data_IF_315467291801
#
_entry.id   IF_315467291801
#
_cell.length_a   1.000
_cell.length_b   1.000
_cell.length_c   1.000
_cell.angle_alpha   90.00
_cell.angle_beta   90.00
_cell.angle_gamma   90.00
#
_symmetry.space_group_name_H-M   'P 1'
#
loop_
_entity.id
_entity.type
_entity.pdbx_description
1 polymer ?
#
# COMPACT_ATOMS: atom_id res chain seq x y z
N UNK A 1 -3.07 27.37 14.11
CA UNK A 1 -2.39 26.66 12.86
C UNK A 1 -3.37 25.48 12.84
N UNK A 2 -3.97 25.36 12.07
CA UNK A 2 -5.34 23.96 11.50
C UNK A 2 -4.05 23.64 10.48
N UNK A 3 -4.01 22.00 10.74
CA UNK A 3 -3.87 20.93 9.93
C UNK A 3 -4.92 20.97 8.63
N UNK A 4 -4.34 21.02 7.29
CA UNK A 4 -5.03 21.02 6.15
C UNK A 4 -4.36 19.63 5.05
N UNK A 5 -5.51 19.38 4.92
CA UNK A 5 -4.79 18.00 3.66
C UNK A 5 -5.23 18.78 2.15
N UNK A 6 -4.03 19.15 1.58
CA UNK A 6 -4.48 18.88 -0.04
C UNK A 6 -4.19 17.79 -0.83
N UNK A 7 -5.25 17.59 -1.93
CA UNK A 7 -4.71 16.37 -2.32
C UNK A 7 -4.28 16.97 -4.12
N UNK A 8 -3.49 16.49 -4.43
CA UNK A 8 -2.73 17.35 -6.00
C UNK A 8 -2.25 15.85 -6.20
N UNK A 9 -1.80 16.61 -8.04
CA UNK A 9 -0.91 15.34 -8.72
C UNK A 9 0.09 15.39 -7.89
N UNK A 10 1.08 14.23 -8.14
CA UNK A 10 2.42 13.79 -7.99
C UNK A 10 3.51 14.27 -8.55
N UNK A 11 4.60 15.49 -7.60
CA UNK A 11 5.55 15.30 -8.65
C UNK A 11 6.45 14.39 -8.50
N UNK A 12 7.80 14.45 -9.27
CA UNK A 12 8.89 13.91 -9.63
C UNK A 12 9.43 13.61 -7.86
N UNK A 13 9.46 15.04 -6.94
CA UNK A 13 9.98 14.31 -6.11
C UNK A 13 9.49 13.93 -4.71
N UNK A 14 8.21 13.63 -5.52
CA UNK A 14 7.01 12.71 -4.47
C UNK A 14 7.46 11.29 -4.22
N UNK A 15 8.32 11.02 -5.30
CA UNK A 15 8.21 9.25 -6.04
C UNK A 15 8.69 8.04 -4.78
N UNK A 16 10.15 9.09 -3.95
CA UNK A 16 10.93 8.21 -2.59
C UNK A 16 9.69 7.62 -1.63
N UNK A 17 8.68 9.10 -1.40
CA UNK A 17 7.91 9.33 -0.25
C UNK A 17 6.83 8.23 -0.34
N UNK A 18 6.25 8.07 -1.76
CA UNK A 18 4.79 7.12 -2.62
C UNK A 18 5.74 5.75 -2.55
N UNK A 19 6.96 5.42 -2.72
CA UNK A 19 7.05 4.00 -3.09
C UNK A 19 6.97 3.63 -1.27
N UNK A 20 7.74 4.40 -0.10
CA UNK A 20 7.56 3.83 0.93
C UNK A 20 6.34 4.20 1.57
N UNK A 21 5.23 4.46 0.97
CA UNK A 21 4.11 4.33 1.63
C UNK A 21 3.00 3.29 1.19
N UNK A 22 3.44 2.96 0.26
CA UNK A 22 2.67 1.65 -0.58
C UNK A 22 3.66 0.34 -0.14
N UNK A 23 5.15 0.54 0.45
CA UNK A 23 5.76 -0.55 0.88
C UNK A 23 5.26 -0.43 2.55
N UNK A 24 4.80 0.22 3.06
CA UNK A 24 4.73 0.31 4.40
C UNK A 24 3.00 -0.03 4.73
N UNK A 25 2.31 -0.07 3.43
CA UNK A 25 1.37 -0.58 3.21
C UNK A 25 1.12 -1.82 3.18
N UNK A 26 2.17 -2.43 2.25
CA UNK A 26 1.98 -3.72 2.02
C UNK A 26 2.64 -4.63 3.37
N UNK A 27 3.53 -4.29 3.63
CA UNK A 27 4.38 -4.75 5.01
C UNK A 27 3.64 -4.41 6.12
N UNK A 28 2.72 -3.92 6.58
CA UNK A 28 1.40 -3.95 7.58
C UNK A 28 0.93 -5.26 7.78
N UNK A 29 0.02 -6.23 6.09
CA UNK A 29 -0.25 -6.91 6.11
C UNK A 29 0.69 -8.12 6.62
N UNK A 30 2.41 -8.50 6.57
CA UNK A 30 2.95 -9.10 7.22
C UNK A 30 2.82 -10.08 7.91
N UNK A 31 2.10 -9.47 9.02
CA UNK A 31 1.70 -10.63 10.40
C UNK A 31 0.61 -11.31 10.42
N UNK A 32 -0.62 -10.77 9.58
CA UNK A 32 -1.56 -11.27 9.51
C UNK A 32 -1.58 -12.78 8.37
N UNK A 33 -0.64 -12.26 7.87
CA UNK A 33 0.09 -13.62 6.21
C UNK A 33 0.67 -14.76 7.18
N UNK A 34 1.66 -14.15 8.03
CA UNK A 34 2.32 -15.05 8.87
C UNK A 34 1.28 -16.12 9.76
N UNK A 35 0.54 -15.31 10.44
CA UNK A 35 -0.88 -16.07 11.11
C UNK A 35 -1.08 -17.23 10.56
N UNK A 36 -2.06 -16.24 8.87
CA UNK A 36 -2.24 -17.02 8.37
C UNK A 36 -2.01 -18.22 7.56
N UNK A 37 -0.72 -18.79 7.19
CA UNK A 37 0.10 -19.34 6.60
C UNK A 37 0.78 -20.56 7.65
N UNK A 38 0.90 -20.01 8.97
CA UNK A 38 1.71 -21.14 9.78
C UNK A 38 0.50 -21.71 10.72
N UNK A 39 -0.89 -21.57 10.68
CA UNK A 39 -2.53 -21.95 11.06
C UNK A 39 -3.18 -22.63 10.05
N UNK A 40 -2.38 -22.87 8.49
CA UNK A 40 -2.80 -23.34 7.38
C UNK A 40 -2.66 -25.00 7.30
N UNK A 41 -3.85 -25.80 7.40
CA UNK A 41 -3.88 -27.02 7.42
C UNK A 41 -2.55 -27.80 6.84
N UNK A 42 -2.06 -27.88 5.82
CA UNK A 42 -1.07 -28.02 5.41
C UNK A 42 0.10 -28.01 6.11
N UNK A 43 1.09 -26.95 6.74
CA UNK A 43 2.27 -26.48 7.56
C UNK A 43 1.23 -27.20 8.94
N UNK A 44 0.40 -27.37 9.21
CA UNK A 44 0.32 -28.36 10.49
C UNK A 44 0.33 -29.67 10.20
N UNK A 45 -0.46 -30.21 8.85
CA UNK A 45 0.53 -31.48 8.70
C UNK A 45 1.75 -31.79 8.21
N UNK A 46 2.29 -30.81 7.68
CA UNK A 46 3.78 -31.15 7.39
C UNK A 46 4.57 -31.35 9.02
N UNK A 47 4.40 -30.41 9.82
CA UNK A 47 4.82 -30.79 11.01
C UNK A 47 4.82 -31.96 11.70
N UNK A 48 3.30 -32.54 12.00
CA UNK A 48 2.95 -33.59 12.22
C UNK A 48 3.50 -34.84 11.37
N UNK A 49 3.76 -34.85 10.29
CA UNK A 49 4.26 -36.02 9.39
C UNK A 49 5.69 -35.77 9.63
N UNK A 50 6.35 -34.94 9.78
CA UNK A 50 7.66 -34.80 9.46
C UNK A 50 8.07 -35.58 11.32
N UNK A 51 7.71 -35.08 12.09
CA UNK A 51 7.28 -35.31 13.37
C UNK A 51 7.32 -36.84 13.68
N UNK A 52 6.81 -37.24 12.99
CA UNK A 52 6.16 -39.13 12.58
C UNK A 52 7.70 -39.57 11.85
N UNK A 53 7.93 -39.11 11.11
CA UNK A 53 9.00 -39.66 10.55
C UNK A 53 10.24 -39.73 11.09
N UNK A 54 10.39 -38.51 11.88
CA UNK A 54 11.88 -38.38 12.74
C UNK A 54 11.73 -38.96 14.06
N UNK A 55 10.19 -39.31 14.81
CA UNK A 55 10.69 -40.44 15.61
C UNK A 55 10.49 -41.91 15.47
N UNK A 56 9.93 -42.40 14.16
CA UNK A 56 10.25 -43.68 14.14
C UNK A 56 11.56 -43.86 13.36
N UNK A 57 11.84 -43.13 11.96
CA UNK A 57 12.75 -43.82 11.72
C UNK A 57 14.51 -43.05 12.04
N UNK A 58 13.97 -42.03 12.29
CA UNK A 58 15.21 -41.79 13.07
C UNK A 58 15.51 -41.86 14.56
N UNK A 59 14.58 -42.46 14.99
CA UNK A 59 14.73 -42.33 16.65
C UNK A 59 14.91 -40.96 17.57
N UNK A 60 14.20 -40.03 16.84
CA UNK A 60 14.56 -38.53 17.55
C UNK A 60 13.64 -38.70 18.82
N UNK A 61 14.71 -38.30 19.68
CA UNK A 61 13.45 -37.98 21.20
C UNK A 61 12.61 -37.32 21.37
N UNK A 62 10.91 -37.21 22.16
CA UNK A 62 10.32 -36.83 22.12
C UNK A 62 10.63 -34.97 21.94
N UNK A 63 11.38 -34.68 22.67
CA UNK A 63 11.52 -33.38 22.99
C UNK A 63 12.46 -32.73 21.17
N UNK A 64 13.09 -33.85 20.63
CA UNK A 64 13.36 -33.07 19.13
C UNK A 64 12.61 -33.00 18.61
N UNK A 65 11.55 -33.79 18.34
CA UNK A 65 9.82 -33.62 17.98
C UNK A 65 9.40 -32.52 18.13
N UNK A 66 9.55 -31.93 19.19
CA UNK A 66 8.70 -30.79 19.46
C UNK A 66 9.84 -29.81 19.45
N UNK A 67 10.61 -29.62 18.36
CA UNK A 67 11.77 -28.48 17.82
C UNK A 67 11.24 -28.33 16.43
N UNK A 68 10.39 -29.12 16.00
CA UNK A 68 9.87 -29.09 14.56
C UNK A 68 8.63 -28.07 14.55
N UNK A 69 8.00 -27.80 15.44
CA UNK A 69 6.57 -26.93 15.31
C UNK A 69 7.50 -24.92 15.22
N UNK A 70 8.61 -24.61 16.14
CA UNK A 70 9.70 -24.03 16.24
C UNK A 70 10.25 -23.46 14.78
N UNK A 71 10.81 -24.52 14.16
CA UNK A 71 11.42 -24.78 13.30
C UNK A 71 10.96 -24.09 11.93
N UNK A 72 9.33 -25.02 11.74
CA UNK A 72 8.22 -24.69 10.76
C UNK A 72 8.02 -22.74 11.04
N UNK A 73 7.55 -22.45 11.95
CA UNK A 73 7.37 -21.51 12.77
C UNK A 73 8.85 -20.65 11.81
N UNK A 74 9.55 -20.36 11.98
CA UNK A 74 10.75 -19.69 12.04
C UNK A 74 10.76 -19.96 10.24
N UNK A 75 10.59 -20.87 9.56
CA UNK A 75 10.59 -21.16 8.46
C UNK A 75 9.26 -20.26 7.75
N UNK A 76 8.66 -20.13 7.93
CA UNK A 76 7.40 -19.68 7.46
C UNK A 76 7.38 -18.19 7.92
N UNK A 77 7.91 -17.91 9.01
CA UNK A 77 8.06 -16.30 9.20
C UNK A 77 9.02 -15.40 7.82
N UNK A 78 10.08 -15.94 7.86
CA UNK A 78 11.22 -16.13 6.82
C UNK A 78 10.65 -15.91 5.06
N UNK A 79 9.89 -17.02 4.98
CA UNK A 79 9.45 -16.96 3.85
C UNK A 79 8.32 -15.76 3.26
N UNK A 80 7.59 -15.41 4.06
CA UNK A 80 6.60 -14.36 4.67
C UNK A 80 7.31 -13.07 4.64
N UNK A 81 7.91 -12.89 4.89
CA UNK A 81 9.00 -11.87 5.31
C UNK A 81 9.80 -11.64 3.74
N UNK A 82 10.21 -12.61 3.14
CA UNK A 82 10.97 -12.00 2.01
C UNK A 82 10.21 -12.05 1.05
N UNK A 83 9.01 -12.87 0.88
CA UNK A 83 7.49 -12.50 -0.19
C UNK A 83 7.63 -11.27 0.06
N UNK A 84 6.68 -10.79 1.25
CA UNK A 84 6.19 -9.68 1.45
C UNK A 84 7.01 -8.32 0.93
N UNK A 85 8.18 -8.28 1.01
CA UNK A 85 9.60 -7.35 1.08
C UNK A 85 9.72 -7.40 -0.88
N UNK A 86 9.72 -8.76 -1.36
CA UNK A 86 9.67 -8.74 -2.58
C UNK A 86 8.64 -8.70 -3.43
N UNK A 87 7.32 -8.70 -3.12
CA UNK A 87 6.03 -7.81 -3.46
C UNK A 87 6.04 -6.44 -3.64
N UNK A 88 6.38 -5.93 -2.14
CA UNK A 88 6.34 -4.75 -1.92
C UNK A 88 7.46 -3.87 -2.91
N UNK A 89 8.36 -4.31 -2.56
CA UNK A 89 9.62 -3.44 -3.93
C UNK A 89 9.44 -3.71 -5.14
N UNK A 90 8.77 -4.76 -5.87
CA UNK A 90 8.44 -5.08 -7.29
C UNK A 90 7.22 -4.20 -7.47
N UNK A 91 6.38 -4.12 -6.43
CA UNK A 91 5.28 -2.94 -6.47
C UNK A 91 5.41 -1.42 -6.35
N UNK A 92 6.54 -0.90 -6.02
CA UNK A 92 7.08 0.31 -5.67
C UNK A 92 7.69 0.35 -7.18
N UNK A 93 8.27 -0.72 -7.92
CA UNK A 93 9.03 -0.47 -9.20
C UNK A 93 8.37 0.16 -9.79
N UNK A 94 6.93 -0.79 -10.07
CA UNK A 94 5.43 -0.52 -10.85
C UNK A 94 5.02 0.66 -11.23
N UNK A 95 4.91 1.28 -10.06
CA UNK A 95 4.76 2.35 -10.19
C UNK A 95 5.23 3.84 -10.89
N UNK A 96 6.80 3.95 -11.26
CA UNK A 96 7.57 4.18 -12.52
C UNK A 96 6.52 4.36 -13.71
N UNK A 97 5.68 3.28 -14.06
CA UNK A 97 4.93 2.93 -15.18
C UNK A 97 3.41 3.63 -15.64
N UNK A 98 3.29 4.65 -14.36
CA UNK A 98 2.21 4.72 -14.26
C UNK A 98 1.80 5.78 -15.46
N UNK A 99 0.21 6.16 -15.15
CA UNK A 99 0.28 6.87 -16.23
C UNK A 99 -0.11 8.42 -15.31
N UNK A 100 -0.72 8.24 -14.47
CA UNK A 100 -0.59 9.70 -13.14
C UNK A 100 -0.54 9.08 -11.79
N UNK A 101 -0.06 10.23 -10.76
CA UNK A 101 -0.03 10.03 -9.59
C UNK A 101 -0.86 11.30 -8.63
N UNK A 102 -1.49 10.66 -7.62
CA UNK A 102 -2.07 11.46 -7.05
C UNK A 102 -1.69 11.38 -5.76
N UNK A 103 -1.43 12.59 -4.84
CA UNK A 103 -1.33 12.67 -3.75
C UNK A 103 -1.59 13.31 -3.15
N UNK A 104 -2.28 12.08 -1.45
CA UNK A 104 -2.38 13.59 -0.21
C UNK A 104 -1.22 13.94 0.70
N UNK A 105 -0.91 15.54 0.59
CA UNK A 105 -0.49 16.35 1.73
C UNK A 105 -1.30 16.35 2.36
N UNK A 106 -0.67 16.52 3.81
CA UNK A 106 -0.94 17.06 5.25
C UNK A 106 0.32 18.18 4.84
N UNK A 107 -0.49 19.46 5.25
CA UNK A 107 0.20 20.73 5.47
C UNK A 107 -0.31 21.08 6.94
N UNK A 108 0.72 21.45 8.03
CA UNK A 108 0.42 21.27 9.08
C UNK A 108 1.51 22.18 10.17
N UNK A 109 1.67 22.38 11.08
CA UNK A 109 2.74 22.99 12.51
C UNK A 109 3.38 21.53 12.20
N UNK A 110 4.26 21.26 12.67
CA UNK A 110 5.20 19.97 12.97
C UNK A 110 4.25 19.46 14.02
N UNK A 111 3.83 18.11 13.61
CA UNK A 111 2.70 17.31 14.14
C UNK A 111 3.25 15.50 13.27
N UNK A 112 3.92 14.76 14.38
CA UNK A 112 4.34 13.66 14.01
C UNK A 112 3.01 12.70 13.62
N UNK A 113 1.80 13.00 13.81
CA UNK A 113 0.83 12.41 13.70
C UNK A 113 -0.69 12.94 13.47
N UNK A 114 -1.75 12.38 13.19
CA UNK A 114 -3.07 13.12 12.54
C UNK A 114 -3.35 14.10 13.91
N UNK A 115 -3.89 15.44 13.38
CA UNK A 115 -4.56 16.45 14.43
C UNK A 115 -5.81 16.05 15.13
N UNK A 116 -6.51 15.67 16.44
CA UNK A 116 -7.65 15.78 16.87
C UNK A 116 -8.67 16.46 16.10
N UNK A 117 -9.72 15.95 15.50
CA UNK A 117 -10.75 16.34 15.17
C UNK A 117 -10.79 16.18 13.50
N UNK A 118 -12.36 16.77 12.53
CA UNK A 118 -12.34 16.92 11.24
C UNK A 118 -11.18 17.60 10.58
N UNK A 119 -10.17 17.31 9.53
CA UNK A 119 -8.97 17.93 8.93
C UNK A 119 -9.84 18.31 7.45
N UNK A 120 -9.82 19.87 7.13
CA UNK A 120 -10.19 20.72 6.08
C UNK A 120 -9.46 19.49 4.72
N UNK A 121 -9.79 18.95 4.12
CA UNK A 121 -9.54 18.41 2.53
C UNK A 121 -9.75 19.42 1.11
N UNK A 122 -8.63 19.76 0.92
CA UNK A 122 -8.73 20.89 -0.60
C UNK A 122 -8.45 19.76 -1.80
N UNK A 123 -9.00 20.32 -2.79
CA UNK A 123 -8.75 19.51 -3.67
C UNK A 123 -8.24 19.94 -5.04
N UNK A 124 -6.61 19.97 -5.11
CA UNK A 124 -6.08 21.02 -5.81
C UNK A 124 -5.44 20.24 -7.50
N UNK A 125 -6.24 20.18 -8.51
CA UNK A 125 -5.69 19.30 -9.59
C UNK A 125 -5.24 19.86 -10.49
N UNK A 126 -5.44 21.12 -10.90
CA UNK A 126 -5.12 21.99 -11.96
C UNK A 126 -4.11 23.43 -11.29
N UNK A 127 -4.12 23.89 -10.55
CA UNK A 127 -3.20 24.81 -9.50
C UNK A 127 -2.78 24.45 -8.46
N UNK A 128 -1.64 24.66 -8.88
CA UNK A 128 -0.53 24.36 -7.35
C UNK A 128 -0.21 26.27 -7.21
N UNK A 129 -0.63 26.51 -6.17
CA UNK A 129 -0.08 27.98 -5.56
C UNK A 129 1.50 27.50 -5.42
N UNK A 130 2.48 28.08 -5.58
CA UNK A 130 3.90 28.18 -4.87
C UNK A 130 3.78 28.13 -3.12
N UNK A 131 4.29 27.06 -3.02
CA UNK A 131 4.72 26.63 -1.81
C UNK A 131 5.06 27.58 -0.66
N UNK A 132 4.04 27.82 0.24
CA UNK A 132 4.49 28.74 1.06
C UNK A 132 5.22 27.89 2.06
N UNK A 133 6.56 28.74 2.26
CA UNK A 133 7.89 28.33 2.61
C UNK A 133 8.04 27.71 3.83
N UNK A 134 6.50 28.40 4.83
CA UNK A 134 7.14 27.93 6.55
C UNK A 134 5.94 27.03 6.56
N UNK A 135 5.76 26.09 6.17
CA UNK A 135 4.93 24.80 6.53
C UNK A 135 4.75 24.14 6.01
N UNK A 136 5.38 23.01 6.84
CA UNK A 136 5.87 21.44 6.89
C UNK A 136 4.94 20.68 6.27
N UNK A 137 5.19 19.76 5.21
CA UNK A 137 4.10 19.25 3.99
C UNK A 137 4.75 17.96 4.56
N UNK A 138 3.83 16.74 4.83
CA UNK A 138 4.04 15.22 5.03
C UNK A 138 3.00 14.73 3.87
N UNK A 139 3.92 13.79 2.62
CA UNK A 139 2.71 12.80 1.83
C UNK A 139 2.17 12.28 2.81
N UNK A 140 0.74 11.73 2.87
CA UNK A 140 0.08 11.10 4.13
C UNK A 140 -0.65 10.24 3.09
N UNK A 141 -0.63 10.17 2.07
CA UNK A 141 -1.40 9.08 0.91
C UNK A 141 -1.33 9.32 -0.22
N UNK A 142 -1.14 8.13 -1.32
CA UNK A 142 -0.95 8.03 -2.29
C UNK A 142 -1.98 7.16 -3.54
N UNK A 143 -2.14 7.73 -4.68
CA UNK A 143 -2.66 6.93 -5.60
C UNK A 143 -2.04 6.62 -6.67
N UNK A 144 -2.19 5.70 -7.48
CA UNK A 144 -1.45 5.53 -8.66
C UNK A 144 -2.45 4.75 -9.42
N UNK A 145 -2.89 5.67 -11.13
CA UNK A 145 -3.34 4.79 -12.33
C UNK A 145 -2.67 4.42 -13.04
N UNK A 146 -2.62 3.68 -13.30
CA UNK A 146 -1.52 2.69 -14.36
C UNK A 146 -3.15 2.42 -15.88
N UNK A 147 -2.30 3.03 -17.08
CA UNK A 147 -2.96 2.84 -18.44
C UNK A 147 -3.59 1.02 -18.86
N UNK A 148 -4.66 0.89 -18.67
CA UNK A 148 -4.88 -0.70 -19.18
C UNK A 148 -3.90 -0.71 -20.46
N UNK A 149 -3.27 -2.40 -20.31
CA UNK A 149 -2.65 -2.56 -21.36
C UNK A 149 -2.59 -4.21 -21.99
N UNK A 150 -4.19 -4.14 -22.55
CA UNK A 150 -4.39 -6.01 -22.64
C UNK A 150 -3.17 -6.55 -23.41
N UNK A 151 -2.85 -7.88 -23.60
CA UNK A 151 -1.91 -8.36 -24.26
C UNK A 151 -2.79 -8.90 -25.54
N UNK A 152 -2.56 -8.42 -27.04
CA UNK A 152 -2.74 -9.09 -28.26
C UNK A 152 -4.54 -8.39 -28.94
N UNK A 153 -4.53 -7.47 -28.33
CA UNK A 153 -5.70 -6.72 -29.50
C UNK A 153 -5.13 -5.30 -29.67
N UNK A 154 -5.59 -4.97 -30.85
CA UNK A 154 -5.34 -3.86 -31.34
C UNK A 154 -5.39 -2.58 -30.24
N UNK A 155 -4.90 -1.87 -30.20
CA UNK A 155 -5.11 -0.68 -29.29
C UNK A 155 -6.93 -0.18 -28.64
N UNK A 156 -7.86 -1.05 -28.35
CA UNK A 156 -9.04 -0.69 -27.98
C UNK A 156 -8.80 0.82 -26.93
N UNK A 157 -9.67 2.11 -27.46
CA UNK A 157 -9.43 3.36 -27.35
C UNK A 157 -8.62 3.87 -25.76
N UNK A 158 -7.55 4.68 -25.43
CA UNK A 158 -6.83 4.40 -24.77
C UNK A 158 -7.63 5.09 -23.81
N UNK A 159 -8.73 4.95 -23.01
CA UNK A 159 -9.54 5.42 -22.09
C UNK A 159 -10.14 4.50 -21.09
N UNK A 160 -9.19 3.41 -20.72
CA UNK A 160 -8.99 2.52 -19.51
C UNK A 160 -8.41 2.49 -18.51
N UNK A 161 -8.47 3.28 -17.40
CA UNK A 161 -7.09 3.32 -16.77
C UNK A 161 -7.88 2.12 -14.98
N UNK A 162 -6.52 1.89 -14.62
CA UNK A 162 -6.43 0.77 -13.82
C UNK A 162 -6.28 1.15 -12.47
N UNK A 163 -6.28 1.36 -11.29
CA UNK A 163 -5.88 1.52 -9.79
C UNK A 163 -4.53 0.81 -9.78
N UNK A 164 -3.72 0.89 -9.79
CA UNK A 164 -2.56 -0.05 -9.64
C UNK A 164 -2.33 0.34 -8.09
N UNK A 165 -1.94 1.70 -7.28
CA UNK A 165 -1.74 1.22 -6.16
C UNK A 165 -2.34 2.24 -4.96
N UNK A 166 -2.96 2.17 -4.25
CA UNK A 166 -3.49 2.97 -2.96
C UNK A 166 -3.22 2.69 -1.73
N UNK A 167 -1.98 3.90 -1.03
CA UNK A 167 -1.99 3.23 0.03
C UNK A 167 -2.11 4.56 0.51
N UNK A 168 -2.57 4.42 2.34
CA UNK A 168 -2.51 5.86 3.41
C UNK A 168 -1.25 5.41 4.59
N UNK A 169 -0.73 6.50 5.02
CA UNK A 169 -0.20 6.35 6.16
C UNK A 169 -1.05 5.69 7.38
N UNK A 170 -0.48 4.93 8.11
CA UNK A 170 -1.34 4.23 8.84
C UNK A 170 -1.92 4.97 10.25
N UNK A 171 -1.28 5.99 10.78
CA UNK A 171 -2.10 6.71 11.42
C UNK A 171 -2.83 7.90 11.17
N UNK A 172 -3.22 7.64 9.48
CA UNK A 172 -3.96 8.57 8.62
C UNK A 172 -4.95 7.46 8.68
N UNK A 173 -4.86 6.26 8.15
CA UNK A 173 -5.89 5.50 7.91
C UNK A 173 -7.42 5.38 9.14
N UNK A 174 -6.87 5.50 10.34
CA UNK A 174 -8.20 5.38 10.97
C UNK A 174 -9.44 6.45 10.73
N UNK A 175 -9.53 6.93 9.76
CA UNK A 175 -10.40 8.51 9.14
C UNK A 175 -11.28 7.94 8.31
N UNK A 176 -11.04 7.18 7.62
CA UNK A 176 -11.96 6.92 6.53
C UNK A 176 -12.38 8.26 5.41
N UNK A 177 -12.06 9.00 5.14
CA UNK A 177 -12.78 10.49 5.08
C UNK A 177 -11.95 10.78 3.24
N UNK A 178 -10.44 10.35 3.51
CA UNK A 178 -9.68 10.87 2.78
C UNK A 178 -9.38 9.63 1.42
N UNK A 179 -9.84 8.42 1.76
CA UNK A 179 -9.57 7.23 1.09
C UNK A 179 -10.14 7.71 0.12
N UNK A 180 -11.88 8.00 0.67
CA UNK A 180 -12.63 8.44 -0.69
C UNK A 180 -12.69 9.33 -1.38
N UNK A 181 -12.19 10.80 -0.99
CA UNK A 181 -11.50 11.29 -1.55
C UNK A 181 -10.33 11.68 -2.71
N UNK A 182 -9.71 10.81 -2.28
CA UNK A 182 -8.26 10.49 -3.08
C UNK A 182 -8.87 9.70 -4.33
N UNK A 183 -9.74 8.55 -4.06
CA UNK A 183 -10.07 7.92 -4.89
C UNK A 183 -11.38 9.02 -5.96
N UNK A 184 -12.56 9.67 -5.44
CA UNK A 184 -13.19 10.41 -6.13
C UNK A 184 -12.11 11.54 -7.24
N UNK A 185 -10.86 11.69 -6.32
CA UNK A 185 -10.06 12.83 -7.14
C UNK A 185 -9.36 11.84 -8.93
N UNK A 186 -8.93 10.82 -8.52
CA UNK A 186 -8.81 10.16 -9.35
C UNK A 186 -9.74 10.31 -10.21
N UNK A 187 -11.10 9.67 -9.81
CA UNK A 187 -12.08 9.66 -10.86
C UNK A 187 -12.31 10.75 -11.81
N UNK A 188 -12.43 12.25 -11.08
CA UNK A 188 -12.79 13.07 -11.28
C UNK A 188 -11.55 13.78 -12.33
N UNK A 189 -10.41 13.48 -12.13
CA UNK A 189 -9.10 13.59 -13.35
C UNK A 189 -9.53 12.80 -14.43
N UNK A 190 -10.00 11.20 -14.32
CA UNK A 190 -10.18 10.84 -15.57
C UNK A 190 -11.44 11.25 -16.06
N UNK A 191 -12.24 11.65 -15.62
CA UNK A 191 -13.69 11.88 -16.35
C UNK A 191 -13.04 13.41 -17.03
N UNK A 192 -12.28 14.31 -16.39
CA UNK A 192 -12.02 15.96 -16.82
C UNK A 192 -10.91 14.70 -18.13
N UNK A 193 -10.09 14.17 -18.17
CA UNK A 193 -8.77 13.94 -19.22
C UNK A 193 -10.40 13.72 -20.58
N UNK A 194 -11.27 12.85 -19.96
CA UNK A 194 -12.39 12.21 -21.25
C UNK A 194 -13.64 13.67 -21.22
N UNK A 195 -12.93 14.80 -21.02
CA UNK A 195 -13.87 16.12 -21.56
C UNK A 195 -14.85 15.79 -20.55
N UNK A 196 -15.57 15.17 -19.41
CA UNK A 196 -16.75 15.23 -18.88
C UNK A 196 -16.42 15.73 -18.09
N UNK A 197 -17.01 17.35 -18.15
CA UNK A 197 -16.79 17.93 -16.43
C UNK A 197 -17.51 17.91 -15.82
N UNK A 198 -17.19 17.37 -14.57
CA UNK A 198 -17.81 17.19 -13.00
C UNK A 198 -18.16 17.89 -12.15
N UNK A 199 -18.94 18.65 -11.56
CA UNK A 199 -18.91 19.04 -10.54
C UNK A 199 -17.59 18.91 -9.54
N UNK A 200 -16.83 19.20 -9.19
CA UNK A 200 -15.72 18.81 -8.31
C UNK A 200 -16.37 18.14 -6.83
N UNK A 201 -15.97 16.85 -6.73
CA UNK A 201 -16.83 16.31 -5.25
C UNK A 201 -15.53 16.90 -3.95
#
# INVERSE_FOLDING_TARGET
>A
MSCEIIIRRAREGDAVQRAELIQMGLLSYQWDSFIYFLFQELTLECVLLGSAVLFIFCGAAPAGCALLLPAAAALVAAAVAVAHRALASAHAQRMRGEMFGLVAEARGPLRLGAPPGPVPIYTELQHCPPTQHDVHSKVVGTLSVSAYRAPGELALDHEVGWLHALAVHTQWQCRGTYDRRLVGAALTLQLARLGLDLPHA
#
